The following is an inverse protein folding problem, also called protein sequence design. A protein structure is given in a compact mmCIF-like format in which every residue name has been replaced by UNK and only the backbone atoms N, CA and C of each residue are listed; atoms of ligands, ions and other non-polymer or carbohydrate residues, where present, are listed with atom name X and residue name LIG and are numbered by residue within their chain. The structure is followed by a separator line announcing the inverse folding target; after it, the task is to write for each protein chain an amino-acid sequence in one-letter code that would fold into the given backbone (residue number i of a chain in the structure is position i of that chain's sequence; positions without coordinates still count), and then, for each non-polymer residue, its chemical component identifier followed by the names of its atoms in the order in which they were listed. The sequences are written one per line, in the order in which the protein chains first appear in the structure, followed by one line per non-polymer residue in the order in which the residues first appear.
data_IF_363741299095
#
_entry.id   IF_363741299095
#
_cell.length_a   1.000
_cell.length_b   1.000
_cell.length_c   1.000
_cell.angle_alpha   90.00
_cell.angle_beta   90.00
_cell.angle_gamma   90.00
#
_symmetry.space_group_name_H-M   'P 1'
#
loop_
_entity.id
_entity.type
_entity.pdbx_description
1 polymer ?
#
# COMPACT_ATOMS: atom_id res chain seq x y z
N UNK A 1 -30.06 -5.61 -5.15
CA UNK A 1 -30.49 -4.58 -3.46
C UNK A 1 -28.47 -4.00 -3.08
N UNK A 2 -28.11 -4.78 -3.19
CA UNK A 2 -26.69 -4.16 -3.18
C UNK A 2 -25.71 -3.91 -4.02
N UNK A 3 -25.94 -3.90 -5.31
CA UNK A 3 -25.43 -3.27 -6.29
C UNK A 3 -25.93 -1.90 -6.54
N UNK A 4 -27.21 -1.48 -6.53
CA UNK A 4 -28.10 -0.23 -5.93
C UNK A 4 -27.57 0.55 -4.66
N UNK A 5 -27.64 -0.16 -4.15
CA UNK A 5 -26.71 0.49 -2.63
C UNK A 5 -25.40 1.01 -2.65
N UNK A 6 -24.46 0.06 -3.04
CA UNK A 6 -22.89 0.48 -3.55
C UNK A 6 -22.95 1.86 -4.64
N UNK A 7 -23.53 1.80 -5.38
CA UNK A 7 -23.46 2.78 -5.64
C UNK A 7 -24.20 4.62 -5.50
N UNK A 8 -25.58 4.14 -4.35
CA UNK A 8 -25.55 5.19 -3.50
C UNK A 8 -25.16 5.78 -2.85
N UNK A 9 -24.35 4.75 -1.86
CA UNK A 9 -23.32 5.26 -0.89
C UNK A 9 -22.20 5.98 -1.63
N UNK A 10 -21.22 5.29 -2.83
CA UNK A 10 -20.90 6.07 -3.28
C UNK A 10 -21.20 7.48 -3.47
N UNK A 11 -22.09 7.47 -4.50
CA UNK A 11 -22.43 8.98 -4.41
C UNK A 11 -22.95 9.80 -3.79
N UNK A 12 -23.31 9.28 -2.21
CA UNK A 12 -23.81 10.09 -1.23
C UNK A 12 -22.16 10.47 -0.46
N UNK A 13 -21.04 9.95 -0.58
CA UNK A 13 -20.09 9.70 -0.07
C UNK A 13 -19.45 11.01 -0.97
N UNK A 14 -19.44 11.04 -2.05
CA UNK A 14 -18.98 11.81 -3.40
C UNK A 14 -19.31 13.59 -2.85
N UNK A 15 -20.70 13.40 -2.64
CA UNK A 15 -21.81 14.24 -2.12
C UNK A 15 -21.29 15.25 -0.86
N UNK A 16 -21.01 14.78 0.22
CA UNK A 16 -20.93 14.60 1.84
C UNK A 16 -19.27 15.62 1.34
N UNK A 17 -18.55 15.22 0.72
CA UNK A 17 -16.96 15.93 0.16
C UNK A 17 -17.84 17.41 0.08
N UNK A 18 -18.64 17.78 -0.09
CA UNK A 18 -19.23 19.26 0.11
C UNK A 18 -20.25 19.34 0.20
N UNK A 19 -21.07 18.84 0.53
CA UNK A 19 -22.21 19.50 1.26
C UNK A 19 -22.23 18.60 2.87
N UNK A 20 -22.73 19.18 3.71
CA UNK A 20 -23.27 18.78 4.53
C UNK A 20 -24.05 17.78 5.37
N UNK A 21 -24.94 17.59 4.35
CA UNK A 21 -26.00 16.64 4.09
C UNK A 21 -26.74 15.88 2.92
N UNK A 22 -26.92 14.81 2.77
CA UNK A 22 -27.19 14.43 1.57
C UNK A 22 -28.28 13.29 2.23
N UNK A 23 -29.09 12.73 0.85
CA UNK A 23 -30.53 11.80 1.51
C UNK A 23 -30.24 10.66 0.17
N UNK A 24 -30.09 9.14 0.87
CA UNK A 24 -30.04 7.76 -0.13
C UNK A 24 -31.48 7.84 0.13
N UNK A 25 -31.62 8.21 -1.14
CA UNK A 25 -33.29 7.62 -1.66
C UNK A 25 -33.17 6.41 -2.86
N UNK A 26 -33.48 5.15 -2.90
CA UNK A 26 -33.78 4.00 -2.98
C UNK A 26 -34.91 3.20 -3.34
N UNK A 27 -35.99 4.22 -4.30
CA UNK A 27 -37.38 3.35 -4.21
C UNK A 27 -37.35 1.51 -4.78
N UNK A 28 -38.19 0.81 -4.38
CA UNK A 28 -38.69 -0.26 -4.85
C UNK A 28 -36.65 -1.22 -4.56
N UNK A 29 -36.17 -1.41 -3.72
CA UNK A 29 -34.80 -1.39 -3.15
C UNK A 29 -35.17 -3.59 -2.63
N UNK A 30 -36.42 -3.62 -2.26
CA UNK A 30 -36.48 -5.18 -2.00
C UNK A 30 -37.94 -5.31 -1.73
N UNK A 31 -38.48 -6.29 -1.57
CA UNK A 31 -39.96 -7.08 -1.66
C UNK A 31 -40.30 -7.92 -0.07
N UNK A 32 -41.08 -8.11 0.69
CA UNK A 32 -41.44 -9.09 1.81
C UNK A 32 -42.78 -8.93 1.92
N UNK A 33 -43.08 -9.63 2.98
CA UNK A 33 -44.64 -10.73 2.62
C UNK A 33 -45.67 -8.98 2.96
N UNK A 34 -44.93 -8.14 3.51
CA UNK A 34 -45.52 -7.01 3.27
C UNK A 34 -45.83 -5.90 1.89
N UNK A 35 -45.05 -6.18 0.81
CA UNK A 35 -44.83 -5.72 -0.24
C UNK A 35 -43.68 -5.05 -1.12
N UNK A 36 -43.96 -4.37 -1.87
CA UNK A 36 -42.34 -3.61 -1.77
C UNK A 36 -41.78 -2.59 -1.01
N UNK A 37 -40.43 -2.76 -0.68
CA UNK A 37 -40.64 -1.84 0.07
C UNK A 37 -38.86 -0.43 -0.53
N UNK A 38 -39.07 0.92 0.12
CA UNK A 38 -38.06 1.94 -0.26
C UNK A 38 -37.12 1.85 0.80
N UNK A 39 -35.98 2.68 0.66
CA UNK A 39 -34.88 2.80 1.34
C UNK A 39 -34.90 4.19 1.47
N UNK A 40 -35.05 5.45 2.17
CA UNK A 40 -35.30 6.69 2.22
C UNK A 40 -34.06 6.81 3.52
N UNK A 41 -32.93 7.37 3.47
CA UNK A 41 -32.05 7.76 5.02
C UNK A 41 -31.38 8.85 4.46
N UNK A 42 -31.56 9.81 5.12
CA UNK A 42 -30.42 11.22 5.62
C UNK A 42 -29.39 11.16 6.29
N UNK A 43 -28.54 11.35 5.36
CA UNK A 43 -26.86 10.61 6.17
C UNK A 43 -26.00 12.31 6.09
N UNK A 44 -25.82 12.57 6.94
CA UNK A 44 -24.50 13.68 7.28
C UNK A 44 -23.52 13.99 7.81
N UNK A 45 -22.76 14.60 7.25
CA UNK A 45 -21.45 14.52 7.07
C UNK A 45 -20.82 14.22 8.20
N UNK A 46 -21.29 14.61 9.42
CA UNK A 46 -20.50 13.97 10.73
C UNK A 46 -20.72 12.68 10.81
N UNK A 47 -22.09 12.23 10.36
CA UNK A 47 -22.16 10.65 10.71
C UNK A 47 -21.21 9.28 9.81
N UNK A 48 -20.97 10.00 8.09
CA UNK A 48 -19.74 9.85 7.45
C UNK A 48 -18.52 9.63 8.39
N UNK A 49 -18.46 11.08 9.02
CA UNK A 49 -17.38 10.77 9.76
C UNK A 49 -16.54 10.15 10.51
N UNK A 50 -17.67 9.76 11.23
CA UNK A 50 -18.20 9.18 12.68
C UNK A 50 -17.95 7.62 12.14
N UNK A 51 -18.26 6.75 10.88
CA UNK A 51 -17.88 5.49 9.98
C UNK A 51 -16.48 5.06 9.62
N UNK A 52 -15.89 6.51 9.38
CA UNK A 52 -14.81 5.90 8.53
C UNK A 52 -13.30 6.76 9.31
N UNK A 53 -13.51 6.97 10.47
CA UNK A 53 -12.66 7.58 11.16
C UNK A 53 -11.34 6.93 11.75
N UNK A 54 -11.75 5.42 11.77
CA UNK A 54 -10.56 4.61 12.18
C UNK A 54 -9.74 4.25 10.82
N UNK A 55 -10.41 4.13 9.50
CA UNK A 55 -9.92 4.05 8.11
C UNK A 55 -9.18 4.72 7.86
N UNK A 56 -9.44 6.43 8.26
CA UNK A 56 -8.52 7.39 7.98
C UNK A 56 -7.10 7.69 8.86
N UNK A 57 -7.71 7.26 10.24
CA UNK A 57 -6.42 7.29 10.94
C UNK A 57 -5.40 6.10 10.87
N UNK A 58 -5.82 4.80 10.13
CA UNK A 58 -5.07 3.81 9.75
C UNK A 58 -4.49 4.52 8.71
N UNK A 59 -4.41 5.15 7.80
CA UNK A 59 -3.43 5.86 7.03
C UNK A 59 -2.15 6.67 7.45
N UNK A 60 -2.42 7.71 8.71
CA UNK A 60 -1.72 8.24 9.68
C UNK A 60 -0.40 7.38 9.96
N UNK A 61 -0.51 5.79 10.21
CA UNK A 61 0.39 4.86 10.69
C UNK A 61 1.26 4.55 9.90
N UNK A 62 1.38 4.51 8.39
CA UNK A 62 2.25 4.63 7.28
C UNK A 62 2.97 5.56 7.23
N UNK A 63 2.21 6.95 7.33
CA UNK A 63 2.94 8.38 7.30
C UNK A 63 3.77 8.29 8.39
N UNK A 64 3.81 7.97 9.19
CA UNK A 64 4.53 8.10 10.49
C UNK A 64 5.89 7.07 10.37
N UNK A 65 5.71 5.94 9.76
CA UNK A 65 6.31 4.98 9.60
C UNK A 65 7.57 5.43 8.09
N UNK A 66 7.10 5.71 7.40
CA UNK A 66 7.99 6.54 6.19
C UNK A 66 8.72 7.57 6.62
N UNK A 67 8.20 8.21 7.32
CA UNK A 67 8.91 9.62 8.08
C UNK A 67 10.26 8.93 8.98
N UNK A 68 9.64 8.19 9.59
CA UNK A 68 10.65 7.57 10.68
C UNK A 68 11.89 6.54 9.73
N UNK A 69 11.66 6.35 8.84
CA UNK A 69 12.25 5.22 7.85
C UNK A 69 13.16 5.91 6.96
N UNK A 70 12.78 7.47 6.51
CA UNK A 70 13.70 8.75 5.94
C UNK A 70 14.48 9.08 7.02
N UNK A 71 14.49 8.72 8.38
CA UNK A 71 15.12 9.74 8.90
C UNK A 71 15.17 11.05 8.34
N UNK A 72 13.99 11.72 8.68
CA UNK A 72 13.71 13.26 8.40
C UNK A 72 12.93 13.67 9.62
N UNK A 73 12.74 14.93 9.87
CA UNK A 73 11.30 15.69 10.59
C UNK A 73 10.83 16.22 9.65
N UNK A 74 9.59 15.50 10.31
CA UNK A 74 7.94 16.34 9.90
C UNK A 74 8.22 18.13 9.17
N UNK A 75 9.00 19.06 10.27
CA UNK A 75 9.07 19.83 9.86
C UNK A 75 10.08 20.33 8.31
N UNK A 76 10.83 19.21 8.13
CA UNK A 76 11.90 19.21 6.72
C UNK A 76 11.30 18.60 5.71
N UNK A 77 10.01 18.89 5.78
CA UNK A 77 8.77 18.72 4.57
C UNK A 77 8.24 19.75 3.91
N UNK A 78 8.83 19.96 2.59
CA UNK A 78 8.62 21.32 2.10
C UNK A 78 6.98 21.57 1.42
N UNK A 79 6.88 19.96 0.96
CA UNK A 79 5.46 20.74 -0.10
C UNK A 79 4.57 19.17 0.73
N UNK A 80 3.14 19.56 0.43
CA UNK A 80 2.58 18.13 0.97
C UNK A 80 1.94 17.79 -0.43
N UNK A 81 1.29 16.88 -0.91
CA UNK A 81 0.58 16.78 -2.39
C UNK A 81 -0.42 15.70 -1.99
N UNK A 82 -1.52 15.79 -1.92
CA UNK A 82 -2.56 15.09 -2.51
C UNK A 82 -2.84 14.34 -3.60
N UNK A 83 -3.00 13.01 -3.52
CA UNK A 83 -3.09 12.69 -4.89
C UNK A 83 -4.43 11.55 -4.91
N UNK A 84 -5.33 11.43 -5.76
CA UNK A 84 -6.30 10.23 -5.92
C UNK A 84 -7.65 11.05 -5.43
N UNK A 85 -9.25 10.72 -5.83
CA UNK A 85 -9.87 11.12 -5.36
C UNK A 85 -10.77 10.79 -4.25
N UNK A 86 -10.33 10.46 -3.29
CA UNK A 86 -10.76 9.81 -2.03
C UNK A 86 -10.19 10.98 -1.20
N UNK A 87 -8.73 11.61 -1.60
CA UNK A 87 -8.07 12.83 -1.15
C UNK A 87 -9.31 13.84 -0.42
N UNK A 88 -10.50 14.01 -1.48
CA UNK A 88 -11.33 15.14 -1.32
C UNK A 88 -12.34 15.15 -0.68
N UNK A 89 -12.05 14.44 0.12
CA UNK A 89 -12.68 14.25 1.85
C UNK A 89 -12.31 14.99 2.41
N UNK A 90 -13.00 16.22 3.32
CA UNK A 90 -12.59 17.48 4.15
C UNK A 90 -11.86 16.34 5.56
N UNK A 91 -12.24 15.93 5.80
CA UNK A 91 -11.60 15.13 7.38
C UNK A 91 -10.76 14.26 6.44
N UNK A 92 -10.13 13.92 5.58
CA UNK A 92 -8.41 13.50 5.08
C UNK A 92 -7.58 14.83 5.63
N UNK A 93 -8.19 15.85 4.75
CA UNK A 93 -6.91 16.73 4.08
C UNK A 93 -7.28 17.59 5.85
N UNK A 94 -7.96 17.61 6.61
CA UNK A 94 -7.46 17.84 7.84
C UNK A 94 -6.90 17.33 8.57
N UNK A 95 -7.04 15.44 8.89
CA UNK A 95 -6.19 14.78 9.07
C UNK A 95 -4.77 14.90 9.06
N UNK A 96 -4.55 14.78 7.64
CA UNK A 96 -3.18 15.26 6.87
C UNK A 96 -2.39 16.57 7.42
N UNK A 97 -3.34 17.75 7.33
CA UNK A 97 -3.02 19.30 7.86
C UNK A 97 -2.17 19.07 9.50
N UNK A 98 -3.19 18.03 10.06
CA UNK A 98 -2.78 18.02 11.64
C UNK A 98 -1.80 17.49 12.06
N UNK A 99 -1.53 16.07 10.77
CA UNK A 99 0.12 15.52 11.13
C UNK A 99 1.02 16.06 10.70
N UNK A 100 0.85 16.77 9.73
CA UNK A 100 2.13 17.38 8.90
C UNK A 100 2.46 19.11 9.08
N UNK A 101 1.27 19.32 10.19
CA UNK A 101 1.22 20.71 10.20
C UNK A 101 1.33 21.55 9.56
N UNK A 102 1.04 21.33 8.06
CA UNK A 102 1.05 22.21 6.87
C UNK A 102 0.00 22.25 6.21
N UNK A 103 -0.48 22.78 5.04
CA UNK A 103 -1.67 23.02 4.35
C UNK A 103 -0.82 22.19 3.20
N UNK A 104 -2.00 20.81 2.62
CA UNK A 104 -1.80 20.57 1.24
C UNK A 104 -1.70 21.48 -0.17
N UNK A 105 -0.99 21.06 -0.59
CA UNK A 105 -1.20 21.89 -2.29
C UNK A 105 -2.36 21.54 -3.10
N UNK A 106 -2.80 22.78 -3.78
CA UNK A 106 -4.22 22.70 -4.18
C UNK A 106 -3.67 22.98 -6.00
N UNK A 107 -2.78 23.49 -5.88
CA UNK A 107 -2.62 23.48 -7.16
C UNK A 107 -1.95 22.34 -8.54
N UNK A 108 -2.37 20.56 -7.94
CA UNK A 108 -2.02 19.58 -8.57
C UNK A 108 -2.95 19.07 -8.72
N UNK A 109 -3.60 18.41 -9.96
CA UNK A 109 -4.49 17.59 -9.96
C UNK A 109 -4.81 16.54 -9.41
N UNK A 110 -5.07 16.04 -8.30
CA UNK A 110 -5.29 14.45 -7.91
C UNK A 110 -5.71 13.36 -8.75
N UNK A 111 -7.02 13.92 -10.01
CA UNK A 111 -6.90 12.41 -10.91
C UNK A 111 -6.06 11.91 -11.65
N UNK A 112 -5.03 12.92 -12.41
CA UNK A 112 -4.49 12.85 -13.74
C UNK A 112 -3.05 13.01 -13.06
N UNK A 113 -2.51 13.61 -12.38
CA UNK A 113 -1.25 13.67 -11.86
C UNK A 113 -0.31 12.37 -11.89
N UNK A 114 -0.71 11.40 -11.73
CA UNK A 114 -0.26 9.37 -11.59
C UNK A 114 0.17 9.10 -13.25
N UNK A 115 -1.08 9.90 -14.23
CA UNK A 115 -1.17 9.52 -15.56
C UNK A 115 0.04 10.48 -16.18
N UNK A 116 0.04 11.27 -15.93
CA UNK A 116 1.04 12.45 -16.43
C UNK A 116 2.72 12.16 -16.06
N UNK A 117 2.40 11.83 -14.63
CA UNK A 117 3.90 11.33 -14.32
C UNK A 117 4.74 9.92 -15.12
N UNK A 118 3.49 8.88 -15.70
CA UNK A 118 3.52 7.89 -16.21
C UNK A 118 3.98 8.68 -17.62
N UNK A 119 3.53 9.44 -18.65
CA UNK A 119 3.92 10.10 -19.66
C UNK A 119 5.38 10.51 -19.66
N UNK A 120 5.69 11.49 -18.58
CA UNK A 120 6.71 12.06 -18.52
C UNK A 120 8.12 10.92 -18.48
N UNK A 121 7.63 9.47 -17.41
CA UNK A 121 8.81 9.03 -17.71
C UNK A 121 9.27 7.82 -19.06
N UNK A 122 7.70 7.93 -19.48
CA UNK A 122 7.89 7.09 -21.01
C UNK A 122 9.04 8.03 -22.00
N UNK A 123 8.70 9.66 -21.86
CA UNK A 123 8.98 10.53 -22.48
C UNK A 123 10.89 10.61 -22.44
N UNK A 124 11.27 9.89 -20.83
CA UNK A 124 12.56 9.89 -20.42
C UNK A 124 13.26 8.42 -20.73
N UNK A 125 12.47 7.68 -21.08
CA UNK A 125 13.10 6.07 -21.32
C UNK A 125 13.06 6.74 -23.18
N UNK A 126 12.32 7.36 -24.13
CA UNK A 126 12.63 7.70 -24.93
C UNK A 126 13.62 8.54 -25.65
N UNK A 127 14.19 9.10 -24.36
CA UNK A 127 15.43 10.42 -24.74
C UNK A 127 14.55 11.73 -25.12
N UNK A 128 12.98 11.74 -24.79
CA UNK A 128 12.78 13.16 -25.45
C UNK A 128 12.75 14.53 -24.44
N UNK A 129 13.01 13.75 -22.83
CA UNK A 129 13.27 14.23 -21.86
C UNK A 129 14.26 14.60 -21.26
N UNK A 130 15.29 15.34 -21.36
CA UNK A 130 16.35 15.20 -20.80
C UNK A 130 16.75 16.03 -19.62
N UNK A 131 17.67 15.86 -18.48
CA UNK A 131 18.57 16.21 -17.30
C UNK A 131 17.26 16.09 -16.19
N UNK A 132 16.55 14.73 -16.09
CA UNK A 132 15.70 14.18 -15.12
C UNK A 132 16.31 12.98 -14.74
N UNK A 133 16.77 13.15 -13.53
CA UNK A 133 17.36 11.32 -12.82
C UNK A 133 16.58 11.07 -11.91
N UNK A 134 15.63 9.64 -12.05
CA UNK A 134 15.27 8.91 -11.21
C UNK A 134 15.36 7.76 -10.59
N UNK A 135 15.68 8.01 -9.10
CA UNK A 135 15.87 7.07 -7.82
C UNK A 135 14.96 6.21 -7.41
N UNK A 136 14.17 5.28 -7.81
CA UNK A 136 13.14 4.37 -6.92
C UNK A 136 13.53 3.50 -5.62
N UNK A 137 13.13 2.71 -5.42
CA UNK A 137 13.37 1.81 -3.77
C UNK A 137 12.74 0.74 -3.96
N UNK A 138 12.91 -0.50 -3.25
CA UNK A 138 11.51 -1.60 -3.52
C UNK A 138 11.18 -1.28 -1.77
N UNK A 139 9.89 -1.44 -1.67
CA UNK A 139 8.97 -0.97 -0.82
C UNK A 139 8.55 -2.00 0.80
N UNK A 140 9.40 -2.74 0.69
CA UNK A 140 9.61 -4.25 1.13
C UNK A 140 10.50 -5.34 0.59
N UNK A 141 10.65 -5.12 1.94
CA UNK A 141 12.20 -6.36 2.46
C UNK A 141 11.84 -7.81 1.37
N UNK A 142 12.70 -8.12 1.06
CA UNK A 142 12.72 -9.64 0.15
C UNK A 142 13.86 -10.28 0.45
N UNK A 143 13.34 -11.52 0.86
CA UNK A 143 14.27 -12.52 2.01
C UNK A 143 13.40 -14.12 1.82
N UNK A 144 14.65 -14.42 2.56
CA UNK A 144 14.34 -16.14 2.00
C UNK A 144 13.72 -16.69 4.00
N UNK A 145 13.00 -17.90 3.28
CA UNK A 145 12.84 -18.78 5.09
C UNK A 145 14.30 -19.58 5.76
N UNK A 146 14.56 -19.31 6.40
CA UNK A 146 15.52 -19.77 7.18
C UNK A 146 15.01 -21.26 8.18
N UNK A 147 16.40 -21.81 8.34
CA UNK A 147 15.94 -22.82 9.78
C UNK A 147 15.15 -22.41 10.63
N UNK A 148 14.23 -22.97 11.46
CA UNK A 148 13.34 -22.43 12.48
C UNK A 148 12.30 -21.49 11.77
N UNK A 149 11.94 -21.75 10.47
CA UNK A 149 10.71 -20.89 9.76
C UNK A 149 10.83 -19.03 10.10
N UNK A 150 12.29 -18.52 10.42
CA UNK A 150 12.27 -17.14 10.28
C UNK A 150 12.74 -16.77 8.90
N UNK A 151 12.01 -15.51 8.63
CA UNK A 151 12.43 -15.19 7.20
C UNK A 151 14.16 -13.86 7.81
N UNK A 152 15.29 -14.54 6.81
CA UNK A 152 16.23 -13.69 6.82
C UNK A 152 15.92 -12.66 5.65
N UNK A 153 16.24 -11.65 5.75
CA UNK A 153 16.19 -10.11 4.61
C UNK A 153 17.54 -9.87 3.72
N UNK A 154 17.68 -10.32 2.74
CA UNK A 154 18.63 -10.36 2.01
C UNK A 154 18.43 -8.77 1.32
N UNK A 155 17.54 -8.12 1.07
CA UNK A 155 17.52 -6.90 0.24
C UNK A 155 16.41 -5.94 0.86
N UNK A 156 17.01 -5.23 1.62
CA UNK A 156 15.78 -4.73 3.09
C UNK A 156 14.98 -3.96 2.40
N UNK A 157 13.72 -3.42 3.01
CA UNK A 157 12.96 -2.23 2.63
C UNK A 157 13.95 -0.48 2.41
N UNK A 158 12.89 0.04 1.17
CA UNK A 158 14.00 1.19 0.90
C UNK A 158 15.30 1.19 0.53
N UNK A 159 15.71 -0.32 0.06
CA UNK A 159 16.88 -0.09 -0.63
C UNK A 159 16.66 0.26 -2.14
N UNK A 160 17.72 1.20 -2.49
CA UNK A 160 17.76 1.85 -4.10
C UNK A 160 17.76 0.63 -5.32
N UNK A 161 16.87 1.03 -5.57
CA UNK A 161 16.77 0.37 -7.49
C UNK A 161 17.39 1.14 -8.46
N UNK A 162 18.08 0.05 -9.36
CA UNK A 162 18.36 -1.41 -9.23
C UNK A 162 19.31 -1.93 -8.36
N UNK A 163 18.83 -3.26 -7.92
CA UNK A 163 19.89 -3.43 -6.45
C UNK A 163 20.35 -4.77 -6.34
N UNK A 164 21.31 -5.63 -6.23
CA UNK A 164 21.80 -6.75 -6.24
C UNK A 164 21.82 -7.24 -4.63
N UNK A 165 21.53 -8.50 -3.86
CA UNK A 165 22.26 -9.24 -3.07
C UNK A 165 22.44 -10.28 -3.29
N UNK A 166 24.01 -11.28 -2.83
CA UNK A 166 24.23 -12.16 -2.88
C UNK A 166 24.66 -12.62 -0.85
N UNK A 167 24.45 -13.83 -0.81
CA UNK A 167 24.00 -14.78 0.34
C UNK A 167 24.55 -15.94 -0.14
N UNK A 168 26.14 -16.66 0.42
CA UNK A 168 26.10 -18.15 0.23
C UNK A 168 24.83 -18.85 1.86
N UNK A 169 24.63 -19.86 1.03
CA UNK A 169 23.70 -20.30 2.23
C UNK A 169 24.20 -22.52 2.36
N UNK A 170 24.10 -22.78 3.36
CA UNK A 170 24.70 -24.45 2.91
C UNK A 170 23.18 -25.32 4.02
N UNK A 171 23.87 -26.62 3.69
CA UNK A 171 22.56 -27.65 4.11
C UNK A 171 22.50 -27.58 5.28
N UNK A 172 20.92 -28.10 5.82
CA UNK A 172 20.55 -27.81 7.16
C UNK A 172 21.13 -29.70 7.64
N UNK A 173 21.27 -30.60 7.00
CA UNK A 173 21.31 -31.99 7.53
C UNK A 173 22.53 -32.45 6.47
N UNK A 174 22.99 -33.63 7.07
CA UNK A 174 24.27 -34.33 7.01
C UNK A 174 23.68 -35.05 5.27
N UNK A 175 24.30 -35.01 4.47
CA UNK A 175 24.10 -35.42 3.06
C UNK A 175 22.30 -35.40 2.39
N UNK A 176 22.11 -33.95 2.97
CA UNK A 176 21.36 -33.63 2.04
C UNK A 176 21.20 -33.34 0.34
N UNK A 177 20.61 -33.63 -0.20
CA UNK A 177 20.59 -33.77 -1.56
C UNK A 177 19.94 -33.03 -2.84
N UNK A 178 19.04 -32.07 -1.81
CA UNK A 178 18.51 -31.16 -1.93
C UNK A 178 18.40 -29.87 -1.17
N UNK A 179 18.40 -27.98 -1.99
CA UNK A 179 18.35 -27.00 -0.79
C UNK A 179 16.39 -26.83 -1.47
N UNK A 180 15.95 -26.92 -0.74
CA UNK A 180 14.55 -25.41 -0.77
C UNK A 180 14.53 -24.12 -0.50
N UNK A 181 14.78 -23.35 -1.64
CA UNK A 181 14.68 -21.91 -1.50
C UNK A 181 13.42 -21.25 -1.29
N UNK A 182 12.83 -20.85 -0.04
CA UNK A 182 11.24 -20.16 0.05
C UNK A 182 11.61 -18.58 -0.24
N UNK A 183 11.58 -17.78 -1.16
CA UNK A 183 11.24 -16.76 -1.33
C UNK A 183 10.08 -15.90 -1.06
N UNK A 184 10.52 -14.28 0.07
CA UNK A 184 9.31 -14.23 0.63
C UNK A 184 9.46 -12.55 0.89
N UNK A 185 8.33 -11.35 0.72
CA UNK A 185 8.34 -10.57 0.91
C UNK A 185 7.76 -9.69 2.30
N UNK A 186 8.21 -8.99 2.97
CA UNK A 186 7.88 -8.78 4.15
C UNK A 186 8.75 -7.95 5.30
N UNK A 187 7.82 -7.80 6.52
CA UNK A 187 8.75 -7.19 7.14
C UNK A 187 8.60 -7.64 8.74
N UNK A 188 7.66 -9.41 8.52
CA UNK A 188 7.68 -10.00 9.92
C UNK A 188 8.90 -11.17 10.00
N UNK A 189 9.26 -10.98 11.69
CA UNK A 189 10.07 -12.02 11.87
C UNK A 189 10.01 -13.62 11.52
N UNK A 190 8.85 -14.16 11.45
CA UNK A 190 8.25 -15.40 11.07
C UNK A 190 8.03 -15.53 9.21
N UNK A 191 8.44 -16.60 8.82
CA UNK A 191 8.36 -16.43 7.34
C UNK A 191 7.05 -16.62 6.91
N UNK A 192 5.81 -17.24 7.95
CA UNK A 192 4.15 -17.67 7.41
C UNK A 192 3.66 -16.41 7.72
N UNK A 193 4.36 -15.68 8.77
CA UNK A 193 3.82 -14.01 8.57
C UNK A 193 4.21 -12.75 7.07
N UNK A 194 4.49 -13.62 6.35
CA UNK A 194 4.91 -12.73 5.09
C UNK A 194 4.58 -13.06 3.87
N UNK A 195 4.71 -12.20 2.67
CA UNK A 195 3.94 -12.72 1.51
C UNK A 195 5.02 -13.83 0.38
N UNK A 196 4.65 -15.01 0.69
CA UNK A 196 5.45 -15.97 -0.43
C UNK A 196 5.12 -15.35 -1.74
N UNK A 197 6.65 -15.67 -2.34
CA UNK A 197 6.90 -15.40 -3.93
C UNK A 197 7.24 -16.47 -4.75
N UNK A 198 7.67 -17.67 -4.24
CA UNK A 198 7.87 -18.70 -4.92
C UNK A 198 9.16 -19.48 -4.14
N UNK A 199 8.90 -20.72 -4.60
CA UNK A 199 10.00 -21.62 -4.12
C UNK A 199 11.00 -22.03 -5.23
N UNK A 200 12.04 -22.23 -5.43
CA UNK A 200 13.26 -22.45 -5.91
C UNK A 200 14.09 -24.21 -5.17
N UNK A 201 14.19 -25.16 -6.04
CA UNK A 201 14.82 -26.46 -5.17
C UNK A 201 16.16 -26.50 -5.82
N UNK A 202 17.31 -26.43 -5.04
CA UNK A 202 18.20 -26.83 -5.61
C UNK A 202 18.52 -28.37 -5.51
N UNK A 203 18.61 -29.12 -6.49
CA UNK A 203 18.74 -30.27 -7.00
C UNK A 203 20.34 -30.82 -6.85
N UNK A 204 20.62 -32.20 -6.70
CA UNK A 204 21.92 -32.57 -7.14
C UNK A 204 23.32 -32.30 -6.35
N UNK A 205 22.94 -31.70 -4.95
CA UNK A 205 24.07 -31.41 -4.09
C UNK A 205 24.69 -32.40 -3.97
N UNK A 206 25.96 -32.47 -4.21
CA UNK A 206 26.71 -33.87 -3.40
C UNK A 206 26.78 -34.05 -1.76
N UNK A 207 26.75 -35.49 -1.61
CA UNK A 207 27.01 -35.63 -0.15
C UNK A 207 28.13 -34.99 0.54
N UNK A 208 28.00 -34.80 1.48
CA UNK A 208 28.45 -33.64 2.63
C UNK A 208 28.18 -34.03 3.61
N UNK A 209 28.77 -33.49 5.12
CA UNK A 209 28.64 -32.80 6.24
C UNK A 209 27.65 -31.19 6.37
N UNK A 210 26.93 -31.49 7.58
CA UNK A 210 25.79 -30.34 7.35
C UNK A 210 26.90 -29.45 7.00
N UNK A 211 26.42 -27.63 6.50
CA UNK A 211 27.06 -26.64 6.61
C UNK A 211 28.28 -26.89 5.58
N UNK A 212 28.70 -27.64 4.71
CA UNK A 212 29.87 -27.78 3.93
C UNK A 212 29.48 -27.25 2.47
N UNK A 213 28.53 -27.70 1.74
CA UNK A 213 28.14 -27.00 0.47
C UNK A 213 27.73 -25.81 0.65
N UNK A 214 28.27 -25.07 -0.72
CA UNK A 214 28.45 -23.56 -0.35
C UNK A 214 27.67 -22.62 -1.48
#
# INVERSE_FOLDING_TARGET
ALQRLKEAAEKAKIELSSAQQTEINLPYITMDQSGPKHLALKLTRSKLEALVEDLIERTIGPCRTAIQDAKVDVSRISDIILVGGQTRMPKVHEKVKEFFAQEPRRDINPDEAVAMGAAIQAGILEGHVSDVLLLDVTPLSLGIETLGGVMTKLIKKNSTIPTRASQVFSTAEDNQPAVTIKVLQGEREMASANKLLGEFTLEDIPPSPRGVPQ
#
